data_IF_246616929230
#
_entry.id   IF_246616929230
#
_cell.length_a   1.000
_cell.length_b   1.000
_cell.length_c   1.000
_cell.angle_alpha   90.00
_cell.angle_beta   90.00
_cell.angle_gamma   90.00
#
_symmetry.space_group_name_H-M   'P 1'
#
loop_
_entity.id
_entity.type
_entity.pdbx_description
1 polymer ?
#
# COMPACT_ATOMS: atom_id res chain seq x y z
N UNK A 1 8.26 -4.41 9.79
CA UNK A 1 8.06 -3.04 8.77
C UNK A 1 8.40 -4.09 7.35
N UNK A 2 7.88 -4.06 6.08
CA UNK A 2 8.30 -3.91 5.40
C UNK A 2 8.14 -3.21 3.89
N UNK A 3 8.97 -2.80 3.37
CA UNK A 3 9.42 -1.97 2.05
C UNK A 3 9.44 -2.85 0.66
N UNK A 4 8.33 -2.39 -0.27
CA UNK A 4 8.59 -2.53 -1.52
C UNK A 4 9.42 -1.99 -2.08
N UNK A 5 10.46 -2.26 -3.06
CA UNK A 5 11.49 -1.80 -4.06
C UNK A 5 11.48 -2.83 -5.21
N UNK A 6 10.82 -3.61 -5.64
CA UNK A 6 10.73 -4.91 -6.67
C UNK A 6 10.60 -4.19 -8.02
N UNK A 7 11.40 -4.41 -9.39
CA UNK A 7 10.55 -3.69 -10.04
C UNK A 7 9.36 -4.09 -10.74
N UNK A 8 8.90 -3.52 -11.73
CA UNK A 8 8.03 -3.76 -12.60
C UNK A 8 8.23 -4.85 -13.74
N UNK A 9 7.52 -5.60 -13.35
CA UNK A 9 7.02 -7.05 -14.20
C UNK A 9 6.02 -7.14 -14.47
N UNK A 10 5.72 -8.51 -15.11
CA UNK A 10 4.27 -9.13 -15.30
C UNK A 10 4.08 -9.57 -13.82
N UNK A 11 5.05 -10.48 -13.33
CA UNK A 11 4.98 -11.29 -12.12
C UNK A 11 4.77 -10.48 -10.84
N UNK A 12 5.14 -9.31 -10.81
CA UNK A 12 5.21 -8.35 -9.68
C UNK A 12 3.62 -7.87 -9.40
N UNK A 13 3.10 -7.82 -10.57
CA UNK A 13 1.34 -6.84 -10.47
C UNK A 13 0.67 -7.82 -9.48
N UNK A 14 0.40 -6.52 -8.71
CA UNK A 14 -0.87 -7.44 -7.85
C UNK A 14 -0.37 -8.62 -6.49
N UNK A 15 1.08 -8.21 -6.67
CA UNK A 15 2.08 -9.49 -5.57
C UNK A 15 1.29 -8.89 -4.06
N UNK A 16 1.16 -7.36 -3.85
CA UNK A 16 1.23 -7.27 -2.46
C UNK A 16 -0.31 -7.24 -1.89
N UNK A 17 -1.05 -8.56 -2.34
CA UNK A 17 -2.35 -8.66 -1.85
C UNK A 17 -2.90 -8.97 -0.56
N UNK A 18 -4.09 -9.55 -0.21
CA UNK A 18 -4.60 -9.30 1.03
C UNK A 18 -3.52 -10.64 1.38
N UNK A 19 -3.33 -11.66 0.47
CA UNK A 19 -2.91 -12.69 1.13
C UNK A 19 -1.18 -12.65 1.57
N UNK A 20 -0.71 -12.18 0.71
CA UNK A 20 0.72 -11.32 1.48
C UNK A 20 0.38 -10.42 2.93
N UNK A 21 -0.13 -9.80 2.54
CA UNK A 21 -0.40 -8.69 4.33
C UNK A 21 -0.96 -9.08 5.19
N UNK A 22 -1.29 -10.60 5.17
CA UNK A 22 -1.71 -11.61 6.23
C UNK A 22 -0.54 -12.27 6.82
N UNK A 23 0.16 -12.61 5.92
CA UNK A 23 1.33 -13.49 6.09
C UNK A 23 2.46 -12.20 7.43
N UNK A 24 2.04 -11.12 7.56
CA UNK A 24 2.61 -10.13 8.11
C UNK A 24 2.17 -9.76 9.30
N UNK A 25 3.20 -9.64 10.54
CA UNK A 25 3.08 -9.52 12.17
C UNK A 25 1.82 -8.53 11.89
N UNK A 26 1.17 -8.99 13.19
CA UNK A 26 -0.25 -7.98 13.29
C UNK A 26 0.16 -6.24 13.88
N UNK A 27 -0.03 -5.36 13.12
CA UNK A 27 0.19 -3.84 13.40
C UNK A 27 1.41 -3.75 12.80
N UNK A 28 2.18 -4.03 11.33
CA UNK A 28 2.99 -3.81 10.87
C UNK A 28 3.19 -2.52 9.93
N UNK A 29 3.89 -2.24 9.45
CA UNK A 29 4.04 -1.05 8.62
C UNK A 29 4.70 -1.22 7.35
N UNK A 30 3.57 -0.62 6.18
CA UNK A 30 4.00 -0.93 4.72
C UNK A 30 5.16 0.33 4.26
N UNK A 31 6.04 0.39 3.57
CA UNK A 31 6.40 1.46 2.68
C UNK A 31 6.68 0.81 1.34
N UNK A 32 5.70 1.37 0.37
CA UNK A 32 5.53 1.27 -1.36
C UNK A 32 6.18 2.66 -1.86
N UNK A 33 7.50 2.39 -2.35
CA UNK A 33 8.33 3.18 -3.59
C UNK A 33 9.14 2.90 -4.55
N UNK A 34 8.14 1.64 -5.29
CA UNK A 34 8.57 0.80 -6.18
C UNK A 34 7.43 1.61 -7.15
N UNK A 35 6.23 0.50 -7.57
CA UNK A 35 5.25 0.67 -8.29
C UNK A 35 3.21 0.47 -8.07
N UNK A 36 3.07 1.36 -8.17
CA UNK A 36 1.55 1.32 -7.62
C UNK A 36 0.68 -0.35 -7.88
N UNK A 37 0.88 -0.47 -9.05
CA UNK A 37 0.48 -1.77 -9.82
C UNK A 37 1.21 -2.98 -9.33
N UNK A 38 2.22 -3.04 -8.21
CA UNK A 38 2.10 -4.18 -7.50
C UNK A 38 1.45 -4.56 -6.15
N UNK A 39 0.55 -3.40 -6.30
CA UNK A 39 -0.25 -3.37 -4.40
C UNK A 39 -1.87 -3.43 -5.08
N UNK A 40 -2.35 -4.36 -4.16
CA UNK A 40 -4.20 -4.15 -4.50
C UNK A 40 -4.59 -3.13 -3.21
N UNK A 41 -4.86 -2.13 -3.42
CA UNK A 41 -5.15 -1.06 -3.12
C UNK A 41 -6.27 -1.19 -2.30
N UNK A 42 -7.71 -2.19 -2.58
CA UNK A 42 -8.64 -2.27 -2.14
C UNK A 42 -8.18 -3.50 -0.33
N UNK A 43 -7.26 -3.94 -0.60
CA UNK A 43 -6.99 -5.19 0.46
C UNK A 43 -5.88 -4.66 1.45
N UNK A 44 -5.13 -3.26 0.43
CA UNK A 44 -4.43 -2.35 1.63
C UNK A 44 -5.15 -1.90 2.26
N UNK A 45 -6.03 -1.33 1.84
CA UNK A 45 -7.30 -0.33 2.59
C UNK A 45 -7.71 -0.96 3.66
N UNK A 46 -8.09 -2.80 3.12
CA UNK A 46 -8.80 -3.38 4.27
C UNK A 46 -7.76 -4.07 5.27
N UNK A 47 -6.36 -4.02 5.23
CA UNK A 47 -5.71 -4.19 5.95
C UNK A 47 -5.06 -2.96 7.09
N UNK A 48 -5.50 -1.93 6.66
CA UNK A 48 -5.45 -0.87 7.59
C UNK A 48 -6.24 -0.33 8.42
N UNK A 49 -7.73 -0.60 8.34
CA UNK A 49 -8.98 -0.56 8.32
C UNK A 49 -9.56 -1.40 9.45
N UNK A 50 -8.46 -3.11 9.16
CA UNK A 50 -8.47 -4.00 10.35
C UNK A 50 -7.68 -3.63 11.44
N UNK A 51 -6.16 -3.07 11.00
CA UNK A 51 -5.25 -2.94 11.91
C UNK A 51 -4.77 -3.82 12.07
N UNK A 52 -4.46 -4.38 10.84
CA UNK A 52 -3.42 -5.71 10.24
C UNK A 52 -2.15 -5.04 9.80
N UNK A 53 -2.13 -3.85 9.06
CA UNK A 53 -1.34 -2.84 9.41
C UNK A 53 -1.38 -1.35 10.40
N UNK A 54 -0.51 -1.25 10.92
CA UNK A 54 -0.73 -0.02 11.40
C UNK A 54 -0.83 1.72 10.87
N UNK A 55 0.46 1.15 9.70
CA UNK A 55 0.07 2.57 9.16
C UNK A 55 0.63 2.16 7.70
N UNK A 56 0.57 3.13 6.42
CA UNK A 56 1.59 3.02 5.21
C UNK A 56 2.00 4.30 4.87
N UNK A 57 3.22 4.23 3.97
CA UNK A 57 3.45 5.12 3.63
C UNK A 57 3.74 4.59 2.30
N UNK A 58 3.37 5.60 1.04
CA UNK A 58 2.97 5.59 -0.37
C UNK A 58 3.30 6.88 -0.98
N UNK A 59 4.50 6.08 -1.91
CA UNK A 59 5.05 7.29 -3.19
C UNK A 59 4.15 6.93 -4.23
N UNK A 60 4.06 6.02 -4.80
CA UNK A 60 3.15 5.35 -6.28
C UNK A 60 1.91 4.69 -5.78
N UNK A 61 0.73 5.13 -6.86
CA UNK A 61 -0.40 4.64 -7.02
C UNK A 61 -0.80 4.03 -8.49
N UNK A 62 -2.21 3.04 -7.83
CA UNK A 62 -2.34 2.55 -9.65
C UNK A 62 -2.64 3.80 -10.64
N UNK A 63 -3.28 4.78 -9.76
CA UNK A 63 -3.79 5.24 -11.10
C UNK A 63 -2.61 7.10 -10.51
N UNK A 64 -2.09 7.41 -11.36
CA UNK A 64 -1.66 8.92 -10.95
C UNK A 64 -1.66 10.25 -11.95
N UNK A 65 -1.95 10.88 -11.28
CA UNK A 65 -2.26 11.83 -9.92
C UNK A 65 -3.22 11.10 -9.15
N UNK A 66 -2.81 10.82 -8.07
CA UNK A 66 -3.88 9.60 -7.08
C UNK A 66 -5.48 10.88 -7.03
N UNK A 67 -6.75 10.04 -7.57
CA UNK A 67 -7.90 10.77 -7.88
C UNK A 67 -7.76 11.76 -6.60
N UNK A 68 -8.72 12.89 -6.56
CA UNK A 68 -8.76 13.94 -5.02
C UNK A 68 -9.91 13.04 -4.22
N UNK A 69 -10.77 12.48 -4.58
CA UNK A 69 -12.08 11.76 -4.23
C UNK A 69 -11.37 10.11 -3.15
N UNK A 70 -9.90 9.81 -3.93
CA UNK A 70 -9.99 8.44 -3.32
C UNK A 70 -9.67 8.32 -1.66
N UNK A 71 -10.16 7.35 -1.40
CA UNK A 71 -9.97 6.56 0.49
C UNK A 71 -9.08 7.32 1.31
N UNK A 72 -7.60 6.83 0.12
CA UNK A 72 -6.31 7.02 1.13
C UNK A 72 -5.66 7.84 1.22
N UNK A 73 -6.66 9.33 0.95
CA UNK A 73 -6.45 11.12 1.08
C UNK A 73 -7.10 10.95 2.67
N UNK A 74 -8.17 10.48 3.29
CA UNK A 74 -8.97 11.08 4.31
C UNK A 74 -8.17 9.82 5.28
N UNK A 75 -7.49 8.68 5.17
CA UNK A 75 -7.46 7.43 5.89
C UNK A 75 -6.53 7.97 6.93
N UNK A 76 -6.86 7.81 8.31
CA UNK A 76 -5.67 8.30 9.53
C UNK A 76 -4.52 7.71 9.37
N UNK A 77 -4.12 6.68 9.03
CA UNK A 77 -2.86 6.07 9.30
C UNK A 77 -1.57 5.81 8.00
N UNK A 78 -2.42 6.78 7.07
CA UNK A 78 -1.56 7.31 5.71
C UNK A 78 -0.75 8.24 6.29
N UNK A 79 0.71 7.91 5.94
CA UNK A 79 1.76 9.03 5.88
C UNK A 79 2.61 9.41 4.33
N UNK A 80 2.44 10.58 4.63
CA UNK A 80 2.83 10.90 2.86
C UNK A 80 4.14 11.80 2.54
N UNK A 81 4.97 11.70 1.86
CA UNK A 81 6.07 12.67 1.83
C UNK A 81 6.73 13.55 0.50
N UNK A 82 4.73 13.83 0.06
CA UNK A 82 5.15 14.18 -1.00
C UNK A 82 5.20 15.63 -1.10
N UNK A 83 6.65 16.40 -0.93
CA UNK A 83 6.71 17.70 -0.64
C UNK A 83 7.11 17.81 -2.22
#
# INVERSE_FOLDING_TARGET
>A
MVINLLPSTHETINLIDHHFLQQLPHGAFFLNIARGAQVVEEDLLAALNSGQLKAAALDVFQVEPLPEAHSLWSHSARHDHAS
#
